data_IF_927206498358
#
_entry.id   IF_927206498358
#
_cell.length_a   1.000
_cell.length_b   1.000
_cell.length_c   1.000
_cell.angle_alpha   90.00
_cell.angle_beta   90.00
_cell.angle_gamma   90.00
#
_symmetry.space_group_name_H-M   'P 1'
#
loop_
_entity.id
_entity.type
_entity.pdbx_description
1 polymer ?
#
# COMPACT_ATOMS: atom_id res chain seq x y z
N UNK A 1 -1.48 9.48 41.91
CA UNK A 1 -0.66 8.44 41.10
C UNK A 1 -1.79 8.01 39.82
N UNK A 2 -1.46 9.17 39.18
CA UNK A 2 -2.36 9.27 37.93
C UNK A 2 -1.65 8.25 37.01
N UNK A 3 -1.89 7.69 36.37
CA UNK A 3 -1.85 6.46 35.28
C UNK A 3 -1.43 6.89 34.42
N UNK A 4 -0.75 7.62 34.07
CA UNK A 4 -0.89 8.85 32.05
C UNK A 4 -1.08 7.74 31.41
N UNK A 5 -2.09 7.52 30.66
CA UNK A 5 -2.27 6.40 29.20
C UNK A 5 -1.95 8.24 28.75
N UNK A 6 -0.86 7.82 27.61
CA UNK A 6 -0.17 8.56 26.72
C UNK A 6 -1.34 9.02 26.00
N UNK A 7 -1.77 10.52 25.16
CA UNK A 7 -2.74 10.45 24.75
C UNK A 7 -2.63 10.08 23.05
N UNK A 8 -3.65 9.34 23.04
CA UNK A 8 -2.98 8.82 21.29
C UNK A 8 -3.50 9.69 20.65
N UNK A 9 -2.67 9.98 19.73
CA UNK A 9 -2.97 11.21 18.47
C UNK A 9 -3.78 10.53 17.21
N UNK A 10 -4.88 9.99 17.75
CA UNK A 10 -5.42 9.32 16.92
C UNK A 10 -6.92 10.16 16.21
N UNK A 11 -6.90 10.19 15.22
CA UNK A 11 -8.24 10.56 14.11
C UNK A 11 -9.51 9.32 13.87
N UNK A 12 -10.01 9.94 15.08
CA UNK A 12 -11.62 8.98 14.85
C UNK A 12 -12.83 9.43 13.74
N UNK A 13 -12.88 8.44 12.64
CA UNK A 13 -14.41 8.45 12.45
C UNK A 13 -15.57 7.47 12.69
N UNK A 14 -16.54 7.39 13.07
CA UNK A 14 -17.70 6.92 13.30
C UNK A 14 -18.18 6.85 12.22
N UNK A 15 -19.63 5.54 12.12
CA UNK A 15 -20.57 5.90 11.01
C UNK A 15 -20.85 7.17 10.99
N UNK A 16 -21.07 7.71 11.37
CA UNK A 16 -22.02 9.15 11.49
C UNK A 16 -21.43 9.71 10.29
N UNK A 17 -20.09 9.79 9.87
CA UNK A 17 -19.30 10.61 8.98
C UNK A 17 -19.71 10.01 7.53
N UNK A 18 -20.33 8.53 7.52
CA UNK A 18 -20.23 7.77 6.08
C UNK A 18 -22.05 7.90 5.85
N UNK A 19 -22.32 9.09 5.68
CA UNK A 19 -24.07 9.32 5.17
C UNK A 19 -24.27 8.68 3.49
N UNK A 20 -23.51 9.39 3.00
CA UNK A 20 -23.86 9.01 1.54
C UNK A 20 -22.66 8.60 1.12
N UNK A 21 -22.31 8.53 -0.45
CA UNK A 21 -21.16 8.55 -1.64
C UNK A 21 -20.43 9.59 -1.32
N UNK A 22 -20.27 10.92 -1.64
CA UNK A 22 -20.28 11.43 -1.32
C UNK A 22 -19.41 12.33 -0.36
N UNK A 23 -19.98 11.82 1.30
CA UNK A 23 -19.39 11.99 2.50
C UNK A 23 -17.67 10.90 2.51
N UNK A 24 -18.39 9.10 1.82
CA UNK A 24 -17.59 8.61 1.64
C UNK A 24 -16.14 8.40 1.10
N UNK A 25 -16.14 9.68 -0.13
CA UNK A 25 -15.06 9.91 -0.87
C UNK A 25 -14.60 11.64 -0.51
N UNK A 26 -14.91 11.86 0.34
CA UNK A 26 -14.89 13.13 1.20
C UNK A 26 -13.41 13.83 1.65
N UNK A 27 -12.64 12.48 1.94
CA UNK A 27 -11.44 12.39 2.71
C UNK A 27 -10.86 11.04 2.35
N UNK A 28 -9.29 11.27 2.73
CA UNK A 28 -8.47 10.43 2.16
C UNK A 28 -7.37 9.73 3.56
N UNK A 29 -7.14 8.61 4.01
CA UNK A 29 -5.87 8.69 4.83
C UNK A 29 -4.69 8.55 3.70
N UNK A 30 -3.62 8.88 4.51
CA UNK A 30 -2.06 8.97 4.10
C UNK A 30 -1.02 7.49 4.81
N UNK A 31 -0.65 7.32 4.70
CA UNK A 31 0.53 6.12 5.02
C UNK A 31 1.76 6.16 3.94
N UNK A 32 2.81 6.49 4.68
CA UNK A 32 4.08 6.44 3.93
C UNK A 32 5.41 5.72 4.25
N UNK A 33 5.97 4.86 3.79
CA UNK A 33 7.25 4.46 3.95
C UNK A 33 8.07 4.59 3.67
N UNK A 34 8.55 6.31 3.74
CA UNK A 34 10.09 7.39 3.36
C UNK A 34 10.70 6.91 2.32
N UNK A 35 10.43 6.33 1.50
CA UNK A 35 11.28 6.71 -0.21
C UNK A 35 9.85 7.12 -0.97
N UNK A 36 9.08 7.69 -0.94
CA UNK A 36 8.04 8.42 -1.70
C UNK A 36 6.73 7.25 -2.04
N UNK A 37 6.76 6.35 -1.53
CA UNK A 37 5.61 5.39 -1.60
C UNK A 37 5.18 5.41 -0.63
N UNK A 38 3.47 4.92 -0.71
CA UNK A 38 2.44 5.28 0.35
C UNK A 38 1.15 4.42 -0.29
N UNK A 39 0.58 4.30 0.45
CA UNK A 39 -0.83 3.72 0.67
C UNK A 39 -2.25 4.69 0.84
N UNK A 40 -2.83 5.25 -0.04
CA UNK A 40 -3.20 6.23 -0.18
C UNK A 40 -5.18 6.10 -0.59
N UNK A 41 -5.66 5.62 0.29
CA UNK A 41 -7.79 5.54 -0.39
C UNK A 41 -8.34 6.45 0.25
N UNK A 42 -9.93 6.66 0.26
CA UNK A 42 -10.88 7.67 0.93
C UNK A 42 -11.15 6.63 2.11
N UNK A 43 -11.49 7.61 3.10
CA UNK A 43 -11.83 7.30 4.35
C UNK A 43 -12.66 5.74 4.15
N UNK A 44 -13.41 5.42 3.62
CA UNK A 44 -14.50 4.43 3.42
C UNK A 44 -13.70 3.51 2.52
N UNK A 45 -12.43 3.50 2.38
CA UNK A 45 -11.61 2.25 1.68
C UNK A 45 -11.84 2.60 -0.04
N UNK A 46 -12.41 3.44 -0.35
CA UNK A 46 -12.58 3.59 -1.78
C UNK A 46 -11.88 4.29 -3.16
N UNK A 47 -11.87 4.47 -4.21
CA UNK A 47 -10.74 5.49 -4.86
C UNK A 47 -11.83 6.35 -5.75
N UNK A 48 -11.71 7.26 -5.04
CA UNK A 48 -11.90 8.37 -5.53
C UNK A 48 -10.84 9.22 -6.91
N UNK A 49 -9.73 8.75 -6.59
CA UNK A 49 -8.67 9.73 -7.55
C UNK A 49 -7.88 8.30 -8.04
N UNK A 50 -7.27 8.65 -9.78
CA UNK A 50 -6.60 7.95 -10.52
C UNK A 50 -5.25 7.68 -9.16
N UNK A 51 -4.54 8.43 -8.43
CA UNK A 51 -3.07 8.42 -7.78
C UNK A 51 -3.81 7.78 -6.63
N UNK A 52 -5.03 7.61 -5.95
CA UNK A 52 -4.97 6.41 -5.30
C UNK A 52 -4.58 5.08 -5.69
N UNK A 53 -3.80 4.36 -4.21
CA UNK A 53 -3.61 3.15 -4.22
C UNK A 53 -3.55 2.44 -2.86
N UNK A 54 -4.09 1.25 -2.31
CA UNK A 54 -3.58 0.68 -1.10
C UNK A 54 -2.01 0.22 -1.14
N UNK A 55 -1.61 0.50 -2.30
CA UNK A 55 -0.09 0.19 -2.57
C UNK A 55 0.33 0.53 -3.42
N UNK A 56 0.90 1.77 -3.69
CA UNK A 56 2.10 2.71 -4.45
C UNK A 56 3.09 2.99 -3.96
N UNK A 57 4.53 1.85 -4.98
CA UNK A 57 5.35 1.69 -4.78
C UNK A 57 6.71 2.50 -5.33
N UNK A 58 7.67 3.11 -4.49
CA UNK A 58 8.42 3.86 -5.44
C UNK A 58 9.32 3.40 -5.64
N UNK A 59 9.74 2.76 -6.91
CA UNK A 59 10.51 1.73 -7.54
C UNK A 59 12.04 2.42 -7.66
N UNK A 60 12.02 3.54 -8.03
CA UNK A 60 12.95 4.46 -7.41
C UNK A 60 12.80 5.86 -6.96
N UNK A 61 13.45 5.83 -5.42
CA UNK A 61 12.83 6.63 -4.84
C UNK A 61 13.45 8.38 -4.85
N UNK A 62 12.54 9.34 -4.39
CA UNK A 62 11.39 9.22 -4.57
C UNK A 62 10.25 9.47 -5.41
N UNK A 63 10.32 9.79 -6.52
CA UNK A 63 9.49 10.35 -7.24
C UNK A 63 9.25 8.85 -9.05
N UNK A 64 9.82 7.92 -9.06
CA UNK A 64 9.47 7.23 -9.91
C UNK A 64 8.58 5.72 -9.03
N UNK A 65 7.21 6.33 -9.03
CA UNK A 65 6.35 5.56 -8.18
C UNK A 65 5.31 4.88 -9.44
N UNK A 66 4.82 3.59 -8.68
CA UNK A 66 3.90 2.41 -9.67
C UNK A 66 2.85 2.27 -8.83
N UNK A 67 1.68 2.09 -9.15
CA UNK A 67 0.46 2.19 -8.88
C UNK A 67 0.89 0.69 -8.66
N UNK A 68 0.99 -0.53 -7.74
CA UNK A 68 1.30 -1.62 -8.11
C UNK A 68 -0.55 -2.22 -7.79
N UNK A 69 -0.89 -2.21 -6.50
CA UNK A 69 -2.28 -2.82 -6.05
C UNK A 69 -3.07 -1.38 -5.80
N UNK A 70 -4.02 -1.29 -6.66
CA UNK A 70 -5.27 -0.10 -6.29
C UNK A 70 -5.99 -0.10 -5.06
N UNK A 71 -6.80 -1.38 -5.06
CA UNK A 71 -7.55 -1.97 -3.96
C UNK A 71 -7.72 -3.02 -3.80
N UNK A 72 -7.86 -3.86 -2.38
CA UNK A 72 -8.42 -5.10 -2.43
C UNK A 72 -10.65 -5.12 -2.30
N UNK A 73 -10.68 -5.50 -3.03
CA UNK A 73 -12.31 -5.73 -2.73
C UNK A 73 -12.43 -7.21 -1.89
N UNK A 74 -13.34 -6.63 -0.92
CA UNK A 74 -13.23 -7.20 0.36
C UNK A 74 -14.85 -7.83 0.68
N UNK A 75 -14.86 -9.27 0.16
CA UNK A 75 -16.23 -10.23 0.38
C UNK A 75 -16.29 -10.52 2.03
N UNK A 76 -17.22 -10.74 2.57
CA UNK A 76 -17.50 -11.36 3.49
C UNK A 76 -18.96 -12.14 3.64
N UNK A 77 -18.68 -13.46 3.75
CA UNK A 77 -20.00 -14.35 3.56
C UNK A 77 -20.22 -14.54 5.24
N UNK A 78 -21.21 -14.65 5.68
CA UNK A 78 -22.00 -15.01 7.33
C UNK A 78 -23.11 -15.70 7.14
N UNK A 79 -22.62 -16.92 7.68
CA UNK A 79 -23.51 -18.08 7.05
C UNK A 79 -24.54 -18.43 6.05
N UNK A 80 -23.77 -18.11 5.10
CA UNK A 80 -23.81 -18.13 3.54
C UNK A 80 -24.43 -17.32 2.91
N UNK A 81 -24.78 -15.89 3.62
CA UNK A 81 -25.18 -14.30 2.89
C UNK A 81 -24.00 -13.86 2.74
N UNK A 82 -23.73 -13.31 1.46
CA UNK A 82 -22.70 -12.68 1.18
C UNK A 82 -22.68 -10.81 0.80
N UNK A 83 -21.87 -10.34 1.82
CA UNK A 83 -22.03 -8.76 2.17
C UNK A 83 -20.33 -8.35 1.47
N UNK A 84 -20.74 -7.77 0.32
CA UNK A 84 -19.76 -7.01 0.01
C UNK A 84 -19.31 -5.12 0.72
N UNK A 85 -18.14 -5.73 1.26
CA UNK A 85 -17.73 -4.35 2.23
C UNK A 85 -17.19 -3.51 1.36
N UNK A 86 -16.94 -3.37 0.33
CA UNK A 86 -15.81 -2.17 -0.31
C UNK A 86 -16.71 -0.98 -0.80
N UNK A 87 -15.98 -0.46 -0.74
CA UNK A 87 -16.83 0.92 -1.25
C UNK A 87 -16.12 1.50 -2.50
N UNK A 88 -16.79 1.36 -3.84
CA UNK A 88 -15.89 1.46 -5.14
C UNK A 88 -17.31 1.80 -6.25
N UNK A 89 -16.98 3.18 -6.77
CA UNK A 89 -17.53 3.84 -8.02
C UNK A 89 -17.36 3.33 -9.26
N UNK A 90 -18.08 2.50 -9.74
CA UNK A 90 -18.07 1.87 -11.66
C UNK A 90 -17.46 2.49 -12.26
N UNK A 91 -17.38 2.23 -14.04
CA UNK A 91 -17.14 2.83 -14.83
C UNK A 91 -18.41 3.46 -15.41
N UNK A 92 -19.21 2.76 -14.92
CA UNK A 92 -20.61 3.28 -15.64
C UNK A 92 -22.09 4.03 -14.58
N UNK A 93 -20.87 4.63 -13.72
CA UNK A 93 -21.40 5.53 -12.82
C UNK A 93 -22.30 4.84 -11.25
N UNK A 94 -22.40 3.18 -11.58
CA UNK A 94 -23.03 2.56 -10.58
C UNK A 94 -21.91 2.57 -9.10
N UNK A 95 -22.47 2.23 -7.99
CA UNK A 95 -21.63 2.53 -6.97
C UNK A 95 -21.91 1.19 -6.00
N UNK A 96 -21.21 0.63 -5.10
CA UNK A 96 -21.62 -0.27 -3.90
C UNK A 96 -21.29 0.98 -2.79
N UNK A 97 -22.56 0.73 -1.61
CA UNK A 97 -23.07 1.63 -0.74
C UNK A 97 -22.78 0.65 0.48
N UNK A 98 -21.25 0.47 0.44
CA UNK A 98 -21.25 -0.65 1.37
C UNK A 98 -20.32 -0.06 2.76
N UNK A 99 -20.11 1.00 2.49
CA UNK A 99 -19.86 2.10 3.79
C UNK A 99 -20.48 2.28 5.03
N UNK A 100 -21.73 2.02 4.39
CA UNK A 100 -22.75 1.64 5.89
C UNK A 100 -22.54 0.37 6.82
N UNK A 101 -21.75 -1.11 6.37
CA UNK A 101 -21.13 -1.50 7.07
C UNK A 101 -19.96 -0.87 7.95
N UNK A 102 -19.24 0.13 8.02
CA UNK A 102 -18.57 0.87 8.82
C UNK A 102 -19.08 1.16 9.71
N UNK A 103 -18.20 0.72 11.17
CA UNK A 103 -18.52 0.79 12.58
C UNK A 103 -17.80 2.27 12.97
N UNK A 104 -16.59 2.47 12.49
CA UNK A 104 -15.30 3.32 12.74
C UNK A 104 -14.12 2.77 11.93
N UNK A 105 -13.37 4.06 11.78
CA UNK A 105 -12.25 4.48 10.93
C UNK A 105 -11.39 5.44 11.88
N UNK A 106 -10.39 4.82 12.01
CA UNK A 106 -8.92 5.25 13.10
C UNK A 106 -7.48 5.46 12.11
N UNK A 107 -7.10 6.66 12.46
CA UNK A 107 -5.46 6.88 12.08
C UNK A 107 -5.22 7.65 12.69
N UNK A 108 -3.57 6.68 13.06
CA UNK A 108 -2.69 6.92 14.29
C UNK A 108 -1.28 6.50 13.99
N UNK A 109 -0.16 7.22 14.10
CA UNK A 109 1.28 6.80 13.98
C UNK A 109 1.46 5.93 13.04
N UNK A 110 1.19 6.71 11.57
CA UNK A 110 1.08 6.49 10.19
C UNK A 110 0.95 5.11 10.27
N UNK A 111 -0.38 4.47 10.57
CA UNK A 111 -1.47 3.52 10.93
C UNK A 111 -2.43 3.81 10.29
N UNK A 112 -3.34 2.81 9.55
CA UNK A 112 -4.82 3.20 9.29
C UNK A 112 -5.14 1.38 9.68
N UNK A 113 -6.63 1.74 10.36
CA UNK A 113 -7.66 0.44 10.51
C UNK A 113 -8.76 1.16 10.48
N UNK A 114 -10.10 0.09 9.89
CA UNK A 114 -11.29 0.58 9.58
C UNK A 114 -12.07 -1.05 9.78
N UNK A 115 -13.07 -0.60 10.82
CA UNK A 115 -14.02 -1.79 11.22
C UNK A 115 -15.06 -1.28 10.58
N UNK A 116 -15.74 -3.04 9.82
CA UNK A 116 -16.84 -3.12 9.45
C UNK A 116 -17.36 -4.18 10.66
N UNK A 117 -18.93 -3.83 10.69
CA UNK A 117 -19.51 -4.60 11.62
C UNK A 117 -21.17 -5.33 10.47
N UNK A 118 -21.09 -6.45 10.51
CA UNK A 118 -22.21 -7.72 9.94
C UNK A 118 -22.43 -8.89 10.75
N UNK A 119 -24.01 -8.55 11.02
CA UNK A 119 -24.30 -9.68 11.98
C UNK A 119 -23.54 -10.03 13.19
N UNK A 120 -23.16 -8.53 13.83
CA UNK A 120 -22.14 -8.96 15.43
C UNK A 120 -20.81 -9.18 14.77
N UNK A 121 -20.45 -9.79 13.28
CA UNK A 121 -19.46 -9.97 13.27
C UNK A 121 -18.76 -8.62 12.74
N UNK A 122 -17.09 -8.62 13.26
CA UNK A 122 -16.52 -7.54 13.28
C UNK A 122 -15.14 -8.22 12.26
N UNK A 123 -14.97 -7.27 11.43
CA UNK A 123 -13.78 -7.57 10.58
C UNK A 123 -13.22 -5.69 10.91
N UNK A 124 -11.81 -6.39 11.39
CA UNK A 124 -11.05 -4.93 11.57
C UNK A 124 -9.61 -5.23 10.54
N UNK A 125 -9.77 -4.22 9.42
CA UNK A 125 -8.52 -4.20 8.54
C UNK A 125 -7.58 -3.43 8.99
N UNK A 126 -6.28 -3.15 9.38
CA UNK A 126 -5.38 -2.79 9.81
C UNK A 126 -4.28 -2.55 8.68
N UNK A 127 -3.71 -1.81 8.29
CA UNK A 127 -2.86 -1.40 7.04
C UNK A 127 -1.21 -0.90 7.69
N UNK A 128 -0.27 -1.23 7.17
CA UNK A 128 0.97 -0.65 7.70
C UNK A 128 2.03 -0.69 6.85
N UNK A 129 2.75 -0.13 6.57
CA UNK A 129 3.90 0.46 5.44
C UNK A 129 5.16 0.31 6.15
N UNK A 130 6.22 -0.61 6.49
CA UNK A 130 7.45 -0.32 7.03
C UNK A 130 8.55 0.89 6.53
N UNK A 131 8.62 1.30 7.33
CA UNK A 131 9.61 2.60 6.91
C UNK A 131 10.99 2.04 6.45
N UNK A 132 11.08 2.92 5.09
CA UNK A 132 12.46 2.60 3.84
C UNK A 132 12.32 1.36 3.22
N UNK A 133 10.89 0.67 2.64
CA UNK A 133 10.95 -0.25 2.33
C UNK A 133 9.55 -0.42 1.41
N UNK A 134 9.53 -0.76 0.30
CA UNK A 134 8.62 -1.40 -0.58
C UNK A 134 7.78 -2.02 -0.38
N UNK A 135 7.09 -2.01 0.84
CA UNK A 135 6.14 -3.18 1.39
C UNK A 135 5.31 -2.42 2.14
N UNK A 136 4.07 -3.49 1.52
CA UNK A 136 2.54 -3.19 2.27
C UNK A 136 2.41 -4.27 3.30
N UNK A 137 2.06 -4.12 4.52
CA UNK A 137 1.33 -5.39 5.48
C UNK A 137 -0.21 -4.95 5.74
N UNK A 138 -1.31 -5.74 5.76
CA UNK A 138 -2.19 -5.86 5.98
C UNK A 138 -3.06 -7.12 6.74
N UNK A 139 -3.57 -6.34 7.63
CA UNK A 139 -4.07 -7.75 8.87
C UNK A 139 -5.51 -7.44 8.84
N UNK A 140 -6.70 -7.97 8.11
CA UNK A 140 -7.86 -8.29 8.37
C UNK A 140 -8.17 -9.12 9.70
N UNK A 141 -8.53 -9.04 10.85
CA UNK A 141 -8.82 -9.60 11.92
C UNK A 141 -10.75 -9.58 11.85
N UNK A 142 -10.82 -11.01 12.31
CA UNK A 142 -12.37 -11.14 12.22
C UNK A 142 -12.44 -11.37 14.13
N UNK A 143 -13.54 -10.63 14.34
CA UNK A 143 -14.03 -11.07 15.78
C UNK A 143 -15.66 -11.47 15.55
N UNK A 144 -15.68 -12.91 15.85
CA UNK A 144 -16.96 -13.53 15.98
C UNK A 144 -17.38 -13.97 16.96
N UNK A 145 -18.06 -13.70 17.98
CA UNK A 145 -18.11 -13.64 19.35
C UNK A 145 -19.24 -14.52 19.41
N UNK A 146 -20.12 -15.25 18.41
CA UNK A 146 -21.37 -15.86 18.14
C UNK A 146 -21.15 -17.40 17.26
N UNK A 147 -19.72 -17.04 16.85
CA UNK A 147 -18.93 -18.42 16.33
C UNK A 147 -19.87 -18.80 14.84
N UNK A 148 -20.17 -17.71 13.76
CA UNK A 148 -20.73 -17.95 12.66
C UNK A 148 -20.44 -18.42 12.00
N UNK A 149 -20.66 -19.18 10.71
CA UNK A 149 -19.56 -19.68 9.56
C UNK A 149 -19.35 -18.70 8.43
N UNK A 150 -18.05 -18.28 9.09
CA UNK A 150 -17.51 -16.73 7.88
C UNK A 150 -16.61 -17.22 6.94
N UNK A 151 -16.55 -16.89 5.84
CA UNK A 151 -15.84 -16.51 4.68
C UNK A 151 -15.32 -15.45 4.35
N UNK A 152 -13.85 -15.19 4.43
CA UNK A 152 -13.63 -14.16 3.91
C UNK A 152 -12.87 -13.64 2.92
N UNK A 153 -12.99 -13.60 1.37
CA UNK A 153 -12.36 -12.98 0.08
C UNK A 153 -11.85 -11.93 0.30
N UNK A 154 -10.48 -11.71 -0.22
CA UNK A 154 -10.02 -10.87 -0.68
C UNK A 154 -9.49 -10.51 -1.88
N UNK A 155 -9.27 -9.61 -2.66
CA UNK A 155 -9.57 -10.02 -4.15
C UNK A 155 -8.66 -8.45 -4.73
N UNK A 156 -7.40 -8.81 -5.00
CA UNK A 156 -6.69 -7.54 -5.54
C UNK A 156 -6.87 -7.81 -6.51
N UNK A 157 -7.22 -5.60 -7.08
CA UNK A 157 -6.69 -4.92 -8.15
C UNK A 157 -5.49 -4.61 -8.45
N UNK A 158 -5.09 -5.53 -9.39
CA UNK A 158 -3.57 -5.22 -9.84
C UNK A 158 -3.74 -4.47 -11.05
N UNK A 159 -2.56 -3.30 -11.36
CA UNK A 159 -2.07 -2.12 -11.91
C UNK A 159 -1.01 -2.27 -12.16
N UNK A 160 -0.05 -1.91 -11.49
CA UNK A 160 1.42 -2.20 -12.62
C UNK A 160 1.91 -0.90 -13.23
N UNK A 161 1.51 0.20 -12.81
CA UNK A 161 1.59 1.13 -14.16
C UNK A 161 2.07 2.75 -13.37
N UNK A 162 2.96 2.88 -14.27
CA UNK A 162 3.75 4.39 -13.31
C UNK A 162 2.38 5.45 -12.95
N UNK A 163 2.47 5.94 -11.91
CA UNK A 163 1.90 6.84 -11.50
C UNK A 163 1.23 8.01 -12.49
N UNK A 164 -0.07 8.15 -12.31
CA UNK A 164 -1.08 8.86 -13.44
C UNK A 164 -0.85 8.21 -15.02
N UNK A 165 -1.03 7.02 -14.39
CA UNK A 165 -1.05 6.18 -16.48
C UNK A 165 -1.76 5.60 -16.07
N UNK A 166 -2.94 5.22 -16.91
CA UNK A 166 -3.50 4.52 -17.68
C UNK A 166 -3.05 2.74 -17.65
N UNK A 167 -3.86 2.13 -17.12
CA UNK A 167 -3.65 0.48 -17.92
C UNK A 167 -3.65 0.29 -18.98
N UNK A 168 -2.67 0.09 -20.00
CA UNK A 168 -2.58 -0.62 -21.27
C UNK A 168 -3.99 -2.03 -21.34
N UNK A 169 -4.46 -1.90 -22.21
CA UNK A 169 -5.21 -3.06 -22.37
C UNK A 169 -5.06 -4.32 -22.86
N UNK A 170 -3.71 -4.58 -22.75
CA UNK A 170 -3.05 -5.77 -23.50
C UNK A 170 -1.96 -5.91 -21.93
N UNK A 171 -1.94 -5.38 -21.11
CA UNK A 171 -1.18 -5.97 -19.75
C UNK A 171 -1.42 -7.25 -19.43
N UNK A 172 0.17 -7.71 -19.93
CA UNK A 172 0.25 -9.49 -19.36
C UNK A 172 0.73 -9.13 -17.72
N UNK A 173 -0.39 -9.96 -16.97
CA UNK A 173 0.28 -10.68 -15.46
C UNK A 173 0.32 -12.00 -15.45
N UNK A 174 1.66 -12.25 -15.01
CA UNK A 174 1.88 -14.11 -14.75
C UNK A 174 1.51 -14.27 -13.26
N UNK A 175 1.56 -15.59 -12.56
CA UNK A 175 1.56 -15.87 -11.37
C UNK A 175 2.30 -16.38 -11.08
N UNK A 176 3.59 -16.78 -10.35
CA UNK A 176 4.46 -18.67 -9.78
C UNK A 176 3.79 -18.63 -8.67
N UNK A 177 3.62 -19.55 -7.65
CA UNK A 177 3.78 -19.81 -6.76
C UNK A 177 5.03 -20.64 -6.24
N UNK A 178 5.42 -19.78 -5.19
CA UNK A 178 6.53 -19.77 -4.56
C UNK A 178 6.85 -20.95 -3.58
N UNK A 179 7.53 -22.12 -4.42
CA UNK A 179 8.18 -23.61 -3.26
C UNK A 179 8.99 -23.66 -2.75
N UNK A 180 9.70 -23.89 -1.59
CA UNK A 180 11.00 -24.20 -0.89
C UNK A 180 10.68 -25.72 -0.76
N UNK A 181 11.15 -26.06 -1.72
CA UNK A 181 11.89 -27.56 -1.64
C UNK A 181 13.39 -27.83 -0.92
N UNK A 182 13.74 -28.04 0.07
CA UNK A 182 14.93 -28.05 1.07
C UNK A 182 15.97 -28.98 -0.25
N UNK A 183 15.55 -29.90 -0.43
CA UNK A 183 16.45 -30.55 -1.56
C UNK A 183 17.95 -30.15 -2.39
N UNK A 184 17.28 -29.16 -3.07
CA UNK A 184 18.34 -28.36 -3.99
C UNK A 184 18.49 -27.13 -4.17
N UNK A 185 19.89 -26.41 -3.91
CA UNK A 185 19.35 -24.63 -4.23
C UNK A 185 18.96 -23.95 -4.63
N UNK A 186 18.03 -24.68 -5.71
CA UNK A 186 17.12 -23.64 -6.69
C UNK A 186 15.96 -24.43 -6.61
N UNK A 187 15.37 -23.27 -6.32
CA UNK A 187 13.86 -22.95 -6.00
C UNK A 187 13.10 -23.58 -7.28
N UNK A 188 12.19 -24.96 -7.34
CA UNK A 188 11.42 -24.45 -8.34
C UNK A 188 10.69 -24.11 -8.30
N UNK A 189 10.63 -22.95 -9.08
CA UNK A 189 9.18 -21.63 -10.02
C UNK A 189 8.45 -23.39 -10.48
N UNK A 190 6.77 -23.33 -9.69
CA UNK A 190 5.92 -23.64 -10.50
C UNK A 190 5.30 -22.36 -11.70
N UNK A 191 5.56 -22.61 -13.03
CA UNK A 191 4.77 -21.44 -13.62
C UNK A 191 3.60 -22.24 -13.88
N UNK A 192 2.66 -21.54 -13.25
CA UNK A 192 1.09 -21.07 -14.18
C UNK A 192 1.28 -20.21 -15.11
N UNK A 193 1.60 -20.82 -16.35
CA UNK A 193 1.41 -19.50 -17.56
C UNK A 193 -0.58 -19.31 -17.58
N UNK A 194 -0.80 -18.37 -17.60
CA UNK A 194 -2.45 -18.43 -18.19
C UNK A 194 -2.47 -18.55 -19.84
N UNK A 195 -2.58 -19.84 -19.97
CA UNK A 195 -2.73 -20.22 -21.25
C UNK A 195 -3.54 -18.96 -22.27
N UNK A 196 -2.63 -18.60 -23.54
CA UNK A 196 -2.74 -18.28 -24.54
C UNK A 196 -3.78 -18.99 -25.21
N UNK A 197 -4.76 -18.95 -25.11
CA UNK A 197 -6.25 -19.71 -25.92
C UNK A 197 -6.98 -18.29 -26.64
N UNK A 198 -5.84 -17.43 -27.55
CA UNK A 198 -6.94 -16.85 -28.88
C UNK A 198 -6.34 -17.36 -30.28
N UNK A 199 -7.66 -18.50 -30.25
CA UNK A 199 -7.24 -18.85 -31.78
C UNK A 199 -5.92 -19.73 -32.34
N UNK A 200 -6.81 -21.03 -32.28
CA UNK A 200 -6.98 -21.92 -33.19
C UNK A 200 -7.63 -23.17 -33.20
N UNK A 201 -8.76 -23.65 -33.60
CA UNK A 201 -9.37 -24.65 -33.91
C UNK A 201 -8.74 -26.02 -34.37
N UNK A 202 -8.63 -27.17 -33.80
CA UNK A 202 -8.60 -28.36 -34.64
C UNK A 202 -7.20 -28.78 -34.45
N UNK A 203 -7.40 -29.73 -33.81
CA UNK A 203 -7.06 -31.16 -34.13
C UNK A 203 -6.63 -32.16 -32.93
N UNK A 204 -7.49 -32.91 -32.72
CA UNK A 204 -7.34 -34.31 -31.85
C UNK A 204 -5.91 -35.24 -31.79
N UNK A 205 -5.39 -35.55 -30.69
CA UNK A 205 -4.33 -36.83 -30.30
C UNK A 205 -4.44 -37.09 -28.46
N UNK A 206 -5.31 -38.40 -29.08
CA UNK A 206 -4.84 -39.41 -27.53
C UNK A 206 -3.91 -39.17 -26.31
N UNK A 207 -4.84 -39.33 -24.84
CA UNK A 207 -4.23 -39.71 -24.16
C UNK A 207 -3.19 -41.07 -24.13
N UNK A 208 -1.90 -40.83 -23.18
CA UNK A 208 -2.07 -41.96 -22.37
C UNK A 208 -1.54 -42.19 -21.14
N UNK A 209 -1.83 -42.74 -20.25
CA UNK A 209 -1.85 -42.95 -18.75
C UNK A 209 -0.64 -43.61 -18.41
N UNK A 210 0.05 -42.90 -17.38
CA UNK A 210 1.03 -43.66 -16.31
C UNK A 210 0.33 -43.55 -14.88
N UNK A 211 -0.17 -44.33 -14.32
CA UNK A 211 0.08 -44.75 -12.90
C UNK A 211 1.02 -44.59 -12.02
N UNK A 212 1.77 -43.84 -11.15
CA UNK A 212 2.51 -43.60 -10.23
C UNK A 212 1.85 -43.76 -8.42
N UNK A 213 2.32 -44.81 -8.50
CA UNK A 213 2.40 -45.27 -6.77
C UNK A 213 2.17 -44.44 -5.71
N UNK A 214 1.53 -44.34 -5.37
CA UNK A 214 1.77 -43.39 -3.58
C UNK A 214 2.09 -44.60 -2.48
N UNK A 215 3.50 -44.13 -2.00
CA UNK A 215 3.95 -44.33 -0.91
C UNK A 215 5.25 -43.48 -1.18
N UNK A 216 5.24 -42.24 -0.16
CA UNK A 216 6.21 -41.88 1.16
C UNK A 216 5.24 -40.67 1.13
N UNK A 217 4.93 -40.47 2.53
CA UNK A 217 5.04 -39.68 3.43
C UNK A 217 5.91 -39.15 4.19
N UNK A 218 6.42 -37.78 3.48
CA UNK A 218 7.70 -37.31 3.82
C UNK A 218 6.59 -35.98 4.56
N UNK A 219 7.23 -36.34 5.92
CA UNK A 219 6.11 -34.97 6.74
C UNK A 219 7.01 -33.31 6.17
N UNK A 220 6.53 -33.18 5.33
CA UNK A 220 7.27 -31.60 4.22
C UNK A 220 6.20 -30.61 5.94
N UNK A 221 7.02 -30.05 6.68
CA UNK A 221 7.11 -28.97 7.51
C UNK A 221 6.04 -28.19 6.60
N UNK A 222 4.93 -27.66 6.98
CA UNK A 222 4.13 -26.88 6.16
C UNK A 222 4.48 -25.12 7.02
N UNK A 223 4.86 -24.99 5.52
CA UNK A 223 5.30 -23.36 5.84
C UNK A 223 4.03 -22.27 6.22
N UNK A 224 3.92 -21.73 7.05
CA UNK A 224 2.79 -20.72 8.04
C UNK A 224 2.30 -20.19 6.96
N UNK A 225 2.68 -19.74 5.57
CA UNK A 225 2.30 -18.82 4.63
C UNK A 225 2.27 -19.49 3.11
N UNK A 226 1.20 -19.29 2.60
CA UNK A 226 1.10 -19.12 1.37
C UNK A 226 1.83 -18.25 0.58
N UNK A 227 2.88 -18.31 -0.59
CA UNK A 227 3.23 -17.47 -1.12
C UNK A 227 3.48 -17.40 -2.87
N UNK A 228 2.86 -16.15 -3.43
CA UNK A 228 2.93 -16.12 -4.82
C UNK A 228 3.69 -15.12 -5.16
N UNK A 229 4.50 -15.03 -6.23
CA UNK A 229 4.91 -13.83 -7.38
C UNK A 229 4.11 -13.65 -8.08
N UNK A 230 3.67 -12.16 -8.26
CA UNK A 230 3.13 -11.61 -9.44
C UNK A 230 3.91 -10.61 -10.40
N UNK A 231 3.76 -11.03 -11.57
CA UNK A 231 4.58 -10.06 -12.46
C UNK A 231 4.06 -9.37 -13.35
N UNK A 232 3.94 -8.07 -13.50
CA UNK A 232 3.83 -7.47 -14.91
C UNK A 232 4.18 -5.98 -15.12
N UNK A 233 4.53 -6.10 -16.23
CA UNK A 233 4.77 -4.19 -16.55
C UNK A 233 6.79 -4.23 -16.34
N UNK A 234 7.42 -5.37 -16.26
CA UNK A 234 8.36 -5.41 -15.82
C UNK A 234 8.67 -5.60 -14.10
N UNK A 235 7.84 -5.55 -13.97
CA UNK A 235 7.65 -5.42 -12.37
C UNK A 235 7.03 -6.84 -11.56
N UNK A 236 7.75 -6.93 -10.12
CA UNK A 236 7.83 -8.17 -9.34
C UNK A 236 6.72 -7.53 -7.90
N UNK A 237 6.11 -8.17 -7.79
CA UNK A 237 5.45 -8.13 -6.36
C UNK A 237 5.10 -9.70 -5.70
N UNK A 238 6.20 -9.55 -4.65
CA UNK A 238 5.70 -10.75 -3.30
C UNK A 238 4.48 -11.06 -2.60
N UNK A 239 4.14 -11.94 -2.61
CA UNK A 239 2.69 -11.88 -2.13
C UNK A 239 2.54 -13.64 -0.96
N UNK A 240 2.95 -12.53 0.15
CA UNK A 240 2.42 -13.66 1.44
C UNK A 240 1.36 -13.62 2.51
N UNK A 241 0.70 -14.86 2.85
CA UNK A 241 -0.37 -14.51 3.49
C UNK A 241 -0.50 -16.00 4.18
N UNK A 242 -1.30 -16.43 5.35
CA UNK A 242 -2.09 -17.10 6.03
C UNK A 242 -2.91 -17.32 5.35
N UNK A 243 -3.26 -16.85 4.52
CA UNK A 243 -4.80 -17.22 3.72
C UNK A 243 -4.81 -18.24 2.71
N UNK A 244 -5.63 -18.42 2.05
CA UNK A 244 -5.38 -19.68 0.92
C UNK A 244 -5.62 -18.80 -0.10
N UNK A 245 -4.75 -18.81 -1.25
CA UNK A 245 -4.73 -18.42 -2.28
C UNK A 245 -5.63 -18.98 -3.37
N UNK A 246 -6.14 -18.57 -4.36
CA UNK A 246 -7.09 -19.31 -5.70
C UNK A 246 -6.88 -18.48 -6.70
N UNK A 247 -6.24 -18.81 -7.76
CA UNK A 247 -5.96 -18.54 -8.92
C UNK A 247 -7.41 -18.61 -9.94
N UNK A 248 -6.98 -17.31 -10.40
CA UNK A 248 -8.44 -17.45 -11.49
C UNK A 248 -7.65 -18.13 -12.91
N UNK A 249 -8.98 -18.98 -13.35
CA UNK A 249 -8.25 -19.57 -14.69
C UNK A 249 -7.84 -18.11 -15.82
N UNK A 250 -8.32 -16.98 -15.90
CA UNK A 250 -8.19 -16.46 -16.60
C UNK A 250 -8.09 -15.03 -16.18
N UNK A 251 -7.11 -14.06 -16.54
CA UNK A 251 -7.42 -12.30 -15.76
C UNK A 251 -9.19 -12.00 -16.17
N UNK A 252 -9.38 -11.63 -15.14
CA UNK A 252 -10.90 -10.45 -15.89
C UNK A 252 -10.44 -8.57 -15.17
N UNK A 253 -10.75 -8.08 -15.99
CA UNK A 253 -10.36 -6.32 -15.79
C UNK A 253 -11.81 -6.04 -15.08
N UNK A 254 -11.49 -5.17 -14.02
CA UNK A 254 -12.45 -4.32 -13.22
C UNK A 254 -12.38 -2.94 -13.81
N UNK A 255 -13.05 -2.25 -14.13
CA UNK A 255 -12.90 -1.07 -14.51
C UNK A 255 -13.71 -0.08 -13.14
N UNK A 256 -13.13 1.20 -13.17
CA UNK A 256 -13.49 1.57 -12.22
C UNK A 256 -13.61 3.44 -12.60
N UNK A 257 -14.81 3.86 -12.28
CA UNK A 257 -14.48 5.88 -12.04
C UNK A 257 -13.61 6.60 -10.58
N UNK A 258 -12.95 7.76 -11.00
CA UNK A 258 -12.66 8.48 -10.09
C UNK A 258 -13.26 10.19 -10.32
N UNK A 259 -14.07 9.93 -9.13
CA UNK A 259 -14.97 11.23 -9.08
C UNK A 259 -14.14 12.44 -9.24
N UNK A 260 -13.46 12.38 -8.08
CA UNK A 260 -12.32 13.64 -7.94
C UNK A 260 -11.68 14.26 -9.00
N UNK A 261 -11.27 13.01 -9.74
CA UNK A 261 -10.90 13.57 -11.04
C UNK A 261 -11.96 14.36 -12.13
N UNK A 262 -12.72 13.51 -11.98
CA UNK A 262 -13.69 13.58 -12.75
C UNK A 262 -14.26 15.71 -12.66
N UNK A 263 -13.99 15.51 -11.14
CA UNK A 263 -14.24 17.16 -10.84
C UNK A 263 -13.06 18.28 -11.55
N UNK A 264 -12.13 17.50 -11.19
CA UNK A 264 -10.45 18.40 -11.52
C UNK A 264 -10.48 18.75 -13.00
N UNK A 265 -11.25 18.11 -13.93
CA UNK A 265 -11.57 17.85 -15.08
C UNK A 265 -9.97 16.85 -15.65
N UNK A 266 -9.55 15.96 -15.14
CA UNK A 266 -8.55 14.53 -15.86
C UNK A 266 -9.38 13.98 -16.34
N UNK A 267 -8.73 12.88 -16.43
CA UNK A 267 -8.71 11.30 -16.56
C UNK A 267 -9.39 10.52 -15.63
N UNK A 268 -10.70 10.43 -15.12
CA UNK A 268 -11.60 9.50 -14.97
C UNK A 268 -11.83 8.34 -14.29
N UNK A 269 -11.69 7.67 -15.36
CA UNK A 269 -11.71 6.37 -15.61
C UNK A 269 -10.55 5.15 -15.99
N UNK A 270 -10.26 4.49 -14.89
CA UNK A 270 -9.05 2.96 -15.11
C UNK A 270 -10.00 2.03 -14.99
N UNK A 271 -8.91 0.90 -15.12
CA UNK A 271 -9.34 -0.63 -14.96
C UNK A 271 -8.24 -1.10 -14.72
N UNK A 272 -7.94 -2.44 -13.30
CA UNK A 272 -7.30 -3.12 -12.94
C UNK A 272 -7.39 -4.82 -13.62
N UNK A 273 -6.54 -5.56 -13.23
CA UNK A 273 -6.49 -6.69 -13.89
C UNK A 273 -6.74 -7.23 -12.27
N UNK A 274 -7.59 -8.51 -12.37
CA UNK A 274 -7.83 -9.42 -11.42
C UNK A 274 -7.28 -11.07 -11.71
N UNK A 275 -6.62 -11.75 -11.04
CA UNK A 275 -5.80 -12.62 -11.32
C UNK A 275 -6.22 -13.58 -10.45
N UNK A 276 -6.44 -13.45 -8.95
CA UNK A 276 -6.28 -14.47 -8.14
C UNK A 276 -7.17 -13.75 -7.03
N UNK A 277 -7.35 -14.80 -5.74
CA UNK A 277 -7.85 -13.96 -4.59
C UNK A 277 -7.59 -14.62 -3.60
N UNK A 278 -7.91 -14.04 -2.17
CA UNK A 278 -7.21 -14.76 -1.35
C UNK A 278 -8.27 -15.02 -0.48
N UNK A 279 -8.45 -16.40 0.38
CA UNK A 279 -9.56 -16.51 1.24
C UNK A 279 -9.61 -17.19 2.71
N UNK A 280 -10.34 -16.84 3.44
CA UNK A 280 -10.04 -18.25 4.95
C UNK A 280 -11.75 -17.88 5.07
N UNK A 281 -11.69 -19.59 5.44
CA UNK A 281 -13.37 -19.48 6.09
C UNK A 281 -12.65 -19.99 7.51
N UNK A 282 -13.81 -19.47 9.13
CA UNK A 282 -13.25 -19.98 9.93
C UNK A 282 -14.92 -19.61 10.85
N UNK A 283 -14.63 -20.56 11.53
CA UNK A 283 -16.23 -20.38 13.03
C UNK A 283 -15.25 -20.30 14.00
N UNK A 284 -14.15 -19.63 14.25
CA UNK A 284 -13.55 -19.38 15.19
C UNK A 284 -13.89 -17.96 15.96
N UNK A 285 -14.02 -17.95 17.30
CA UNK A 285 -14.23 -16.40 17.89
C UNK A 285 -13.25 -15.26 17.32
N UNK A 286 -11.93 -15.87 17.36
CA UNK A 286 -11.05 -14.61 16.67
C UNK A 286 -10.01 -15.30 15.57
N UNK A 287 -10.00 -14.32 14.45
CA UNK A 287 -9.19 -15.40 13.44
C UNK A 287 -8.30 -13.85 12.44
N UNK A 288 -6.84 -13.66 12.52
CA UNK A 288 -5.85 -13.02 12.05
C UNK A 288 -5.63 -13.48 10.93
N UNK A 289 -5.70 -12.65 9.52
CA UNK A 289 -5.75 -12.54 8.07
C UNK A 289 -4.76 -11.52 7.71
N UNK A 290 -3.54 -12.23 7.35
CA UNK A 290 -2.68 -11.53 7.56
C UNK A 290 -1.80 -11.34 6.01
N UNK A 291 -1.68 -10.40 5.12
CA UNK A 291 -0.95 -10.80 3.91
C UNK A 291 -0.24 -9.24 3.86
N UNK A 292 0.94 -9.96 3.19
CA UNK A 292 2.39 -8.61 2.63
C UNK A 292 2.43 -8.88 1.16
N UNK A 293 2.31 -7.82 0.42
CA UNK A 293 2.83 -7.33 -0.70
C UNK A 293 4.42 -6.66 -0.62
N UNK A 294 5.16 -7.01 -1.36
CA UNK A 294 6.55 -6.35 -1.43
C UNK A 294 7.68 -6.59 -2.84
N UNK A 295 8.45 -5.40 -2.74
CA UNK A 295 8.85 -5.52 -4.23
C UNK A 295 10.06 -5.92 -3.69
N UNK A 296 10.58 -6.43 -2.17
CA UNK A 296 11.98 -6.90 -1.93
C UNK A 296 12.31 -8.44 -2.65
N UNK A 297 13.30 -8.82 -2.54
CA UNK A 297 13.33 -10.32 -2.75
C UNK A 297 12.24 -11.24 -2.16
N UNK A 298 12.17 -12.11 -3.00
CA UNK A 298 11.42 -13.27 -1.80
C UNK A 298 11.60 -13.62 -0.97
N UNK A 299 13.28 -14.02 -0.82
CA UNK A 299 13.99 -15.01 0.24
C UNK A 299 13.89 -13.69 1.96
N UNK A 300 13.85 -12.40 1.09
CA UNK A 300 13.64 -11.79 2.51
C UNK A 300 12.31 -11.59 3.17
N UNK A 301 11.53 -11.76 2.05
CA UNK A 301 10.16 -11.19 2.79
C UNK A 301 10.07 -13.23 3.68
N UNK A 302 10.31 -14.25 2.93
CA UNK A 302 9.93 -15.53 3.24
C UNK A 302 10.21 -15.79 4.27
N UNK A 303 12.30 -14.86 4.85
CA UNK A 303 12.34 -15.05 5.79
C UNK A 303 11.74 -14.78 7.06
N UNK A 304 11.52 -13.46 7.25
CA UNK A 304 10.25 -12.36 8.15
C UNK A 304 9.39 -12.99 8.24
N UNK A 305 8.42 -13.91 7.36
CA UNK A 305 7.01 -14.71 7.60
C UNK A 305 6.89 -16.06 7.74
N UNK A 306 8.04 -16.69 7.67
CA UNK A 306 7.99 -17.67 7.73
C UNK A 306 7.67 -19.03 8.85
N UNK A 307 7.77 -17.96 9.86
CA UNK A 307 7.93 -18.96 11.59
C UNK A 307 5.98 -18.58 11.84
N UNK A 308 5.68 -17.14 11.43
CA UNK A 308 4.62 -16.90 12.20
C UNK A 308 4.39 -15.09 11.80
N UNK A 309 3.40 -15.69 10.41
CA UNK A 309 3.28 -13.68 9.73
C UNK A 309 2.15 -12.56 10.60
N UNK A 310 2.04 -13.42 11.20
CA UNK A 310 0.91 -12.76 12.16
C UNK A 310 1.90 -11.71 13.35
N UNK A 311 3.02 -12.43 13.85
CA UNK A 311 3.53 -11.93 14.80
C UNK A 311 4.83 -10.73 13.81
N UNK A 312 4.99 -11.07 12.79
CA UNK A 312 5.81 -10.07 11.55
C UNK A 312 5.09 -9.23 11.66
N UNK A 313 3.83 -8.81 11.29
CA UNK A 313 2.42 -7.63 11.31
C UNK A 313 2.98 -7.25 12.08
N UNK A 314 2.61 -7.69 13.49
CA UNK A 314 2.67 -7.18 14.67
C UNK A 314 3.74 -6.47 15.11
N UNK A 315 4.97 -6.86 14.80
CA UNK A 315 6.10 -6.20 14.97
C UNK A 315 6.15 -5.17 14.07
N UNK A 316 6.28 -4.95 12.52
CA UNK A 316 5.98 -3.60 12.03
C UNK A 316 4.81 -2.77 12.29
N UNK A 317 3.89 -3.17 13.39
CA UNK A 317 3.18 -2.10 13.33
C UNK A 317 3.89 -1.48 15.00
N UNK A 318 4.22 -2.44 15.83
CA UNK A 318 4.89 -1.93 16.93
C UNK A 318 6.38 -1.09 16.57
N UNK A 319 6.69 -1.56 15.36
CA UNK A 319 8.15 -0.74 15.31
C UNK A 319 8.17 0.48 14.60
N UNK A 320 6.75 0.85 13.46
CA UNK A 320 6.71 1.93 13.01
C UNK A 320 5.87 2.81 14.12
N UNK A 321 4.58 2.46 14.65
CA UNK A 321 4.58 3.30 16.42
C UNK A 321 5.76 3.65 16.87
N UNK A 322 6.36 3.08 17.52
CA UNK A 322 7.76 3.91 18.20
C UNK A 322 8.52 4.84 17.40
N UNK A 323 8.54 4.23 16.31
CA UNK A 323 9.09 5.16 15.14
C UNK A 323 8.65 6.50 15.62
N UNK A 324 7.74 6.74 15.33
CA UNK A 324 6.76 7.68 15.27
C UNK A 324 6.77 8.18 16.39
N UNK A 325 6.74 7.25 17.47
CA UNK A 325 6.89 8.21 18.85
C UNK A 325 8.24 8.56 19.26
N UNK A 326 9.15 7.97 18.76
CA UNK A 326 10.49 8.82 19.12
C UNK A 326 10.73 10.41 18.02
N UNK A 327 10.19 10.11 16.67
CA UNK A 327 10.14 11.49 16.19
C UNK A 327 9.58 12.89 16.95
N UNK A 328 8.19 11.95 17.70
CA UNK A 328 7.32 13.03 18.60
C UNK A 328 8.21 13.86 19.66
N UNK A 329 8.54 12.81 20.09
CA UNK A 329 9.43 13.15 21.40
C UNK A 329 10.87 13.72 21.47
N UNK A 330 11.47 13.33 20.42
CA UNK A 330 12.15 14.34 19.74
C UNK A 330 12.12 15.80 19.65
N UNK A 331 11.10 15.94 18.94
CA UNK A 331 10.58 17.10 18.68
C UNK A 331 10.49 18.14 19.90
N UNK A 332 9.90 17.77 21.17
CA UNK A 332 10.10 18.59 22.08
C UNK A 332 8.48 19.09 22.28
N UNK A 333 7.77 18.97 21.43
CA UNK A 333 6.51 19.89 21.38
C UNK A 333 5.85 19.56 22.12
N UNK A 334 5.01 20.08 23.21
CA UNK A 334 4.45 19.65 24.21
C UNK A 334 2.77 19.81 23.99
N UNK A 335 2.21 21.02 22.92
CA UNK A 335 0.86 20.74 22.66
C UNK A 335 0.61 19.34 21.80
N UNK A 336 -0.80 18.97 22.15
CA UNK A 336 -1.20 18.07 21.66
C UNK A 336 -1.20 18.12 19.76
N UNK A 337 -1.57 19.56 19.17
CA UNK A 337 -1.62 19.76 17.65
C UNK A 337 -0.23 20.12 17.47
N UNK A 338 0.91 20.36 18.14
CA UNK A 338 2.77 20.49 17.62
C UNK A 338 3.12 18.82 17.75
N UNK A 339 2.55 17.91 18.64
CA UNK A 339 2.51 16.78 18.34
C UNK A 339 2.38 16.24 17.08
N UNK A 340 1.12 16.11 16.84
CA UNK A 340 0.55 15.59 15.11
C UNK A 340 1.19 16.67 14.18
N UNK A 341 1.70 17.57 14.16
CA UNK A 341 2.31 18.10 13.16
C UNK A 341 3.82 17.56 13.13
N UNK A 342 4.35 17.00 14.08
CA UNK A 342 5.58 16.35 14.06
C UNK A 342 5.28 15.05 13.85
N UNK A 343 4.63 14.37 13.95
CA UNK A 343 4.59 13.24 13.19
C UNK A 343 3.74 13.11 11.91
N UNK A 344 3.32 14.50 11.60
CA UNK A 344 2.70 14.70 9.87
C UNK A 344 3.95 14.57 8.97
N UNK A 345 4.95 16.09 9.94
CA UNK A 345 5.62 16.04 8.90
C UNK A 345 6.68 15.02 8.57
N UNK A 346 6.40 13.87 9.24
CA UNK A 346 7.44 12.85 8.68
C UNK A 346 6.90 12.25 8.03
N UNK A 347 5.66 12.10 7.00
CA UNK A 347 5.27 11.71 5.90
C UNK A 347 5.84 11.92 4.47
N UNK A 348 6.43 13.63 4.69
CA UNK A 348 6.74 13.93 3.60
C UNK A 348 8.41 14.23 3.32
N UNK A 349 9.06 13.88 4.59
CA UNK A 349 10.65 13.98 4.56
C UNK A 349 10.92 11.97 3.85
N UNK A 350 11.79 12.21 2.52
CA UNK A 350 12.22 10.99 1.72
C UNK A 350 13.23 10.80 1.80
N UNK A 351 13.91 9.71 1.59
CA UNK A 351 14.97 9.75 0.83
C UNK A 351 15.04 9.79 -0.78
N UNK A 352 16.34 10.28 -1.16
CA UNK A 352 16.29 10.71 -2.37
C UNK A 352 17.22 9.91 -2.80
N UNK A 353 17.66 8.96 -3.98
CA UNK A 353 18.22 7.84 -4.26
C UNK A 353 19.48 8.34 -5.16
N UNK A 354 18.91 9.27 -6.40
CA UNK A 354 20.01 9.92 -6.72
C UNK A 354 21.05 10.68 -6.51
N UNK A 355 20.92 11.27 -4.91
CA UNK A 355 21.59 12.51 -4.25
C UNK A 355 22.42 11.77 -3.14
N UNK A 356 21.87 10.46 -2.49
CA UNK A 356 22.08 9.54 -1.35
C UNK A 356 21.90 10.38 0.05
N UNK A 357 21.08 11.51 -0.09
CA UNK A 357 20.34 12.43 0.75
C UNK A 357 18.61 12.19 1.22
N UNK A 358 18.40 13.23 1.38
CA UNK A 358 16.73 13.23 1.51
C UNK A 358 16.66 14.61 1.03
N UNK A 359 15.04 14.29 0.50
CA UNK A 359 14.12 15.46 0.10
C UNK A 359 12.84 15.49 0.84
N UNK A 360 12.14 16.91 0.37
CA UNK A 360 10.84 16.96 0.43
C UNK A 360 9.95 16.47 -0.07
N UNK A 361 8.68 15.77 -0.09
CA UNK A 361 7.98 15.95 -1.22
C UNK A 361 6.49 16.61 -1.00
N UNK A 362 6.62 17.77 -1.92
CA UNK A 362 5.69 19.02 -2.04
C UNK A 362 3.90 18.61 -1.76
N UNK A 363 3.57 17.51 -1.39
CA UNK A 363 2.20 17.08 -1.45
C UNK A 363 1.99 15.76 -2.29
N UNK A 364 1.49 14.53 -1.32
CA UNK A 364 0.82 13.49 -1.44
C UNK A 364 -0.45 13.70 -1.84
N UNK A 365 -1.31 13.09 -2.80
CA UNK A 365 -0.44 11.94 -4.20
C UNK A 365 0.40 12.87 -5.32
N UNK A 366 0.13 13.62 -5.40
CA UNK A 366 0.09 14.81 -6.99
C UNK A 366 1.20 14.47 -7.66
N UNK A 367 2.16 15.37 -6.25
CA UNK A 367 3.42 15.71 -6.17
C UNK A 367 5.04 15.21 -5.97
N UNK A 368 5.97 15.79 -6.90
CA UNK A 368 7.34 14.92 -6.34
C UNK A 368 8.11 15.89 -5.70
N UNK A 369 9.46 16.35 -4.97
CA UNK A 369 10.36 17.29 -4.80
C UNK A 369 10.17 18.15 -5.57
N UNK A 370 9.43 19.35 -5.15
CA UNK A 370 9.66 20.70 -5.95
C UNK A 370 11.05 21.36 -5.06
N UNK A 371 12.00 22.43 -5.37
CA UNK A 371 12.92 23.27 -4.82
C UNK A 371 12.13 24.84 -3.94
N UNK A 372 11.36 25.23 -4.48
CA UNK A 372 10.47 26.03 -3.86
C UNK A 372 9.81 25.37 -2.76
N UNK A 373 8.78 24.42 -2.81
CA UNK A 373 8.13 23.97 -1.84
C UNK A 373 9.13 23.31 -0.46
N UNK A 374 10.00 22.65 -0.88
CA UNK A 374 11.42 22.21 0.26
C UNK A 374 11.54 23.28 0.75
N UNK A 375 11.94 24.01 0.30
CA UNK A 375 12.26 25.31 0.99
C UNK A 375 11.67 26.06 1.73
N UNK A 376 10.17 26.35 1.54
CA UNK A 376 9.14 26.75 2.57
C UNK A 376 9.23 25.96 3.32
N UNK A 377 8.95 24.83 3.32
CA UNK A 377 8.51 23.85 3.73
C UNK A 377 9.45 23.17 5.06
N UNK A 378 10.80 23.42 4.82
CA UNK A 378 11.90 23.24 5.92
C UNK A 378 11.89 23.98 7.27
N UNK A 379 12.01 24.77 7.66
CA UNK A 379 12.04 25.31 8.69
C UNK A 379 10.57 24.69 9.71
N UNK A 380 9.84 24.40 8.96
CA UNK A 380 8.48 23.79 9.85
C UNK A 380 8.47 22.55 9.93
N UNK A 381 9.34 21.46 8.99
CA UNK A 381 8.86 20.29 8.94
C UNK A 381 10.44 19.48 9.52
N UNK A 382 11.39 20.43 9.45
CA UNK A 382 12.95 19.72 9.80
C UNK A 382 13.36 20.29 11.21
N UNK A 383 13.80 21.50 11.70
CA UNK A 383 13.72 22.46 12.58
C UNK A 383 13.10 22.85 13.86
N UNK A 384 11.70 23.08 13.34
CA UNK A 384 10.46 23.28 14.47
C UNK A 384 10.62 21.64 14.96
N UNK A 385 11.01 20.73 14.38
CA UNK A 385 10.11 19.06 14.91
C UNK A 385 12.20 18.18 15.21
N UNK A 386 13.23 19.72 15.47
CA UNK A 386 14.45 19.06 15.67
C UNK A 386 14.96 17.91 15.03
N UNK A 387 14.97 17.58 13.92
CA UNK A 387 14.97 17.30 13.22
C UNK A 387 16.43 17.60 12.17
N UNK A 388 17.61 18.45 12.84
CA UNK A 388 18.73 18.98 12.41
C UNK A 388 19.38 18.26 11.27
N UNK A 389 19.61 17.06 11.17
CA UNK A 389 20.36 16.29 10.75
C UNK A 389 19.94 15.95 9.40
N UNK A 390 18.44 15.84 8.52
CA UNK A 390 17.70 16.03 7.53
C UNK A 390 17.89 17.39 7.35
N UNK A 391 17.35 17.88 7.94
CA UNK A 391 17.98 19.51 7.10
C UNK A 391 19.14 19.79 6.10
N UNK A 392 19.75 19.76 7.05
CA UNK A 392 21.19 19.35 6.46
C UNK A 392 21.65 18.53 5.44
N UNK A 393 20.65 17.30 5.30
CA UNK A 393 21.19 16.15 4.19
C UNK A 393 20.29 17.26 3.24
N UNK A 394 18.66 17.89 3.61
CA UNK A 394 17.89 18.11 1.96
C UNK A 394 18.87 19.12 1.79
N UNK A 395 19.18 20.50 2.17
CA UNK A 395 20.30 21.29 2.24
C UNK A 395 21.06 21.06 1.18
N UNK A 396 21.98 20.18 1.77
CA UNK A 396 23.17 19.38 0.85
C UNK A 396 22.55 18.95 -0.48
N UNK A 397 21.17 18.06 -0.33
CA UNK A 397 20.98 17.56 -1.99
C UNK A 397 20.80 18.67 -2.52
N UNK A 398 20.08 19.80 -2.57
CA UNK A 398 20.18 21.26 -3.30
C UNK A 398 21.14 22.27 -4.17
N UNK A 399 22.13 21.94 -2.61
CA UNK A 399 22.98 22.35 -3.34
C UNK A 399 23.88 21.62 -4.30
N UNK A 400 23.73 20.23 -4.23
CA UNK A 400 24.63 19.69 -5.25
C UNK A 400 24.18 20.03 -6.70
N UNK A 401 22.75 20.76 -7.13
CA UNK A 401 22.43 21.12 -8.16
C UNK A 401 22.14 22.51 -8.39
N UNK A 402 22.97 23.28 -7.66
CA UNK A 402 23.49 24.83 -7.51
C UNK A 402 24.02 24.97 -9.29
N UNK A 403 23.96 25.80 -10.09
CA UNK A 403 24.13 26.02 -11.58
C UNK A 403 23.60 27.26 -11.43
N UNK A 404 24.75 28.32 -11.65
CA UNK A 404 25.24 29.98 -11.81
C UNK A 404 24.15 30.28 -10.84
N UNK A 405 24.14 30.42 -10.08
CA UNK A 405 23.39 30.88 -8.75
C UNK A 405 21.83 30.62 -9.01
N UNK A 406 21.44 29.37 -9.90
CA UNK A 406 19.96 28.94 -9.62
C UNK A 406 19.69 27.48 -8.95
N UNK A 407 18.37 27.30 -7.90
CA UNK A 407 18.92 25.70 -8.04
C UNK A 407 17.40 25.17 -8.74
N UNK A 408 17.45 24.29 -9.04
CA UNK A 408 16.18 23.46 -9.42
C UNK A 408 15.08 23.65 -8.94
N UNK A 409 13.73 24.48 -9.67
CA UNK A 409 12.86 23.91 -8.82
C UNK A 409 11.69 22.49 -9.02
N UNK A 410 12.47 21.61 -9.89
CA UNK A 410 11.55 20.33 -10.16
C UNK A 410 13.11 19.64 -10.14
N UNK A 411 13.64 18.36 -9.85
CA UNK A 411 14.21 17.39 -9.71
C UNK A 411 14.01 16.08 -10.95
N UNK A 412 13.52 16.02 -11.82
CA UNK A 412 13.32 14.74 -12.55
C UNK A 412 14.34 13.60 -12.05
N UNK A 413 13.33 12.59 -12.17
CA UNK A 413 14.27 10.92 -12.29
C UNK A 413 14.64 10.37 -13.35
N UNK A 414 15.56 9.64 -13.45
CA UNK A 414 15.40 9.20 -14.67
C UNK A 414 16.84 9.74 -15.91
N UNK A 415 17.26 11.01 -15.44
CA UNK A 415 18.44 11.22 -16.01
C UNK A 415 17.60 12.63 -17.23
N UNK A 416 16.91 12.82 -16.67
CA UNK A 416 16.20 13.96 -17.47
C UNK A 416 17.10 15.20 -16.67
N UNK A 417 16.83 16.48 -17.53
CA UNK A 417 17.21 17.64 -17.05
C UNK A 417 16.40 18.18 -15.88
N UNK A 418 17.41 18.88 -14.67
CA UNK A 418 16.52 20.08 -13.64
C UNK A 418 16.43 20.95 -14.08
N UNK A 419 15.19 21.33 -13.72
CA UNK A 419 14.39 22.93 -14.43
C UNK A 419 14.59 23.86 -13.75
N UNK A 420 15.56 24.82 -13.62
CA UNK A 420 15.94 25.99 -13.43
C UNK A 420 15.10 27.03 -13.86
N UNK A 421 13.60 27.31 -13.56
CA UNK A 421 12.59 27.56 -13.87
C UNK A 421 11.92 28.60 -12.90
N UNK A 422 12.74 28.69 -11.63
CA UNK A 422 12.16 29.65 -10.48
C UNK A 422 13.56 30.44 -9.80
N UNK A 423 12.90 31.44 -9.29
CA UNK A 423 14.02 33.04 -9.43
C UNK A 423 13.80 32.89 -7.93
N UNK A 424 12.92 32.79 -7.39
CA UNK A 424 12.68 32.78 -5.20
C UNK A 424 13.35 31.37 -5.09
N UNK A 425 13.56 29.97 -5.87
CA UNK A 425 14.04 29.07 -5.05
C UNK A 425 15.24 28.90 -4.49
N UNK A 426 16.82 30.04 -4.95
CA UNK A 426 17.73 30.08 -4.44
C UNK A 426 17.91 31.11 -3.16
N UNK A 427 16.56 31.92 -3.52
CA UNK A 427 16.54 33.20 -2.38
C UNK A 427 15.84 32.70 -0.59
N UNK A 428 15.21 31.76 -1.29
CA UNK A 428 14.66 30.75 -0.21
C UNK A 428 15.75 29.95 0.59
N UNK A 429 16.42 29.50 -0.56
CA UNK A 429 17.47 28.48 -0.14
C UNK A 429 18.37 29.33 1.23
N UNK A 430 18.86 30.02 0.88
CA UNK A 430 19.84 31.06 1.33
C UNK A 430 18.90 31.67 2.68
N UNK A 431 17.59 31.80 2.69
CA UNK A 431 17.27 31.99 3.81
C UNK A 431 16.77 30.29 4.95
N UNK A 432 16.84 29.52 3.99
CA UNK A 432 16.93 28.32 5.10
C UNK A 432 17.88 27.76 5.73
N UNK A 433 19.24 28.37 4.98
CA UNK A 433 20.13 28.16 5.49
C UNK A 433 20.57 29.28 6.70
N UNK A 434 20.16 30.21 6.25
CA UNK A 434 20.20 31.40 7.65
C UNK A 434 19.97 30.87 8.91
N UNK A 435 18.22 30.52 9.34
CA UNK A 435 17.56 30.02 10.06
C UNK A 435 18.72 28.44 10.75
#
# INVERSE_FOLDING_TARGET
EDSGTEPSMNFLFDNSHFTDIEAAEGGCYLITNGLGGYSCLDLAGGTSRNDHAIFMAAVKAPNVRYNMITNLLIDMTVDGIIYHLSTQRMADDSFTDNFKYIEKVCFDSNMFSMVFNVRNVRLELCIVMPHGENTLMLNYHISNPECHDVELRLTPLLRFTPKNTAMKADAEFSIREYATDKADAKFPIREYAVAKQLLNSTNNEKMNGGTRDSSDVNCCEEFPANAIIIEGNDLRVVCASNMDVELLSQNSLYSMRWTLDTRDGRDDTGSCVINHCLKKRTSEPDCENVIVYSLCAPEDILSRVQNDIVNAFNKAAADEKARIADIVNHSGLKSELGRQLAAGADAYIVERESTGGKTIIAGYPFFEDWGRDTMIALGGTTLATARYSDCRSILKTFAKYEKNGLLPNLFPEGGMTPMYNSADAPLLFVNAVYE
#
